data_IF_468705929326
#
_entry.id   IF_468705929326
#
_cell.length_a   1.000
_cell.length_b   1.000
_cell.length_c   1.000
_cell.angle_alpha   90.00
_cell.angle_beta   90.00
_cell.angle_gamma   90.00
#
_symmetry.space_group_name_H-M   'P 1'
#
loop_
_entity.id
_entity.type
_entity.pdbx_description
1 polymer ?
#
# COMPACT_ATOMS: atom_id res chain seq x y z
N UNK A 1 23.75 13.59 7.07
CA UNK A 1 22.12 14.47 6.60
C UNK A 1 21.26 13.58 6.99
N UNK A 2 19.88 14.54 7.12
CA UNK A 2 18.93 13.66 8.06
C UNK A 2 18.20 12.65 7.42
N UNK A 3 18.16 11.29 7.60
CA UNK A 3 17.16 10.41 7.48
C UNK A 3 16.02 10.37 7.69
N UNK A 4 15.05 11.83 8.27
CA UNK A 4 13.78 12.24 8.57
C UNK A 4 13.45 12.40 6.66
N UNK A 5 14.39 13.22 5.91
CA UNK A 5 14.10 14.12 4.86
C UNK A 5 13.08 13.66 3.66
N UNK A 6 13.11 12.00 3.41
CA UNK A 6 12.14 11.61 2.33
C UNK A 6 10.91 10.83 2.56
N UNK A 7 10.94 10.47 3.98
CA UNK A 7 9.71 9.68 4.23
C UNK A 7 8.02 9.48 3.58
N UNK A 8 8.26 8.72 2.70
CA UNK A 8 6.98 8.96 1.81
C UNK A 8 7.61 9.68 0.40
N UNK A 9 8.29 9.71 0.41
CA UNK A 9 8.63 10.44 -1.57
C UNK A 9 8.81 8.89 -1.64
N UNK A 10 8.22 8.91 -3.31
CA UNK A 10 8.85 7.99 -4.30
C UNK A 10 9.86 7.30 -4.17
N UNK A 11 10.81 8.09 -4.23
CA UNK A 11 12.26 7.02 -4.11
C UNK A 11 12.43 6.54 -2.90
N UNK A 12 12.29 6.43 -1.63
CA UNK A 12 11.90 6.34 -0.42
C UNK A 12 11.15 5.03 -0.51
N UNK A 13 9.84 5.02 -0.33
CA UNK A 13 8.46 4.08 -1.03
C UNK A 13 9.11 3.44 -2.17
N UNK A 14 9.53 3.65 -3.00
CA UNK A 14 9.91 2.05 -3.95
C UNK A 14 11.31 1.73 -3.83
N UNK A 15 12.23 2.51 -2.82
CA UNK A 15 13.53 1.33 -2.34
C UNK A 15 13.26 0.31 -1.51
N UNK A 16 12.70 0.86 -0.18
CA UNK A 16 12.16 0.05 0.90
C UNK A 16 10.94 -0.88 0.58
N UNK A 17 10.11 -0.64 -0.15
CA UNK A 17 9.20 -1.94 -0.76
C UNK A 17 10.16 -2.83 -1.31
N UNK A 18 10.48 -2.06 -2.44
CA UNK A 18 11.59 -3.38 -3.80
C UNK A 18 12.43 -4.28 -2.57
N UNK A 19 12.90 -3.69 -1.95
CA UNK A 19 13.67 -4.42 -0.33
C UNK A 19 13.38 -5.81 0.19
N UNK A 20 11.96 -5.10 0.43
CA UNK A 20 11.47 -6.56 1.03
C UNK A 20 10.61 -7.22 0.10
N UNK A 21 10.12 -6.62 -1.47
CA UNK A 21 9.52 -7.43 -2.82
C UNK A 21 10.02 -8.77 -2.88
N UNK A 22 10.21 -9.96 -2.50
CA UNK A 22 10.60 -10.86 -2.98
C UNK A 22 10.15 -11.20 -4.69
N UNK A 23 9.36 -10.91 -5.29
CA UNK A 23 8.58 -11.46 -6.40
C UNK A 23 8.83 -10.49 -7.02
N UNK A 24 9.98 -10.46 -8.52
CA UNK A 24 10.39 -9.79 -9.28
C UNK A 24 9.29 -9.01 -10.19
N UNK A 25 8.24 -9.66 -10.24
CA UNK A 25 7.12 -9.18 -11.34
C UNK A 25 6.23 -8.27 -10.54
N UNK A 26 6.45 -8.01 -9.41
CA UNK A 26 5.39 -7.14 -8.69
C UNK A 26 6.76 -5.65 -8.07
N UNK A 27 7.84 -5.60 -8.53
CA UNK A 27 8.78 -4.88 -8.00
C UNK A 27 7.91 -3.38 -8.65
N UNK A 28 8.50 -2.47 -7.87
CA UNK A 28 8.06 -1.05 -8.40
C UNK A 28 9.10 -0.33 -9.76
N UNK A 29 8.54 0.53 -10.60
CA UNK A 29 9.53 1.17 -11.49
C UNK A 29 11.09 2.07 -10.95
N UNK A 30 12.43 1.88 -11.02
CA UNK A 30 12.87 3.13 -10.42
C UNK A 30 12.34 4.55 -10.35
N UNK A 31 11.74 5.12 -11.10
CA UNK A 31 11.28 6.20 -11.97
C UNK A 31 9.20 6.24 -11.74
N UNK A 32 8.86 7.38 -11.72
CA UNK A 32 7.48 7.61 -12.22
C UNK A 32 7.31 9.08 -11.51
N UNK A 33 6.42 9.06 -12.45
CA UNK A 33 6.13 10.70 -12.45
C UNK A 33 5.05 11.01 -11.49
N UNK A 34 5.02 12.10 -11.08
CA UNK A 34 3.98 12.93 -10.67
C UNK A 34 2.61 12.23 -11.60
N UNK A 35 1.56 12.40 -10.34
CA UNK A 35 0.00 11.71 -11.53
C UNK A 35 -0.42 10.54 -10.68
N UNK A 36 -1.36 9.91 -11.47
CA UNK A 36 -2.44 8.52 -11.07
C UNK A 36 -1.72 7.56 -12.05
N UNK A 37 -0.37 6.59 -11.22
CA UNK A 37 0.63 5.98 -11.90
C UNK A 37 -0.07 4.50 -11.98
N UNK A 38 0.04 3.18 -12.59
CA UNK A 38 -0.67 2.37 -12.70
C UNK A 38 0.38 0.89 -13.00
N UNK A 39 1.40 1.16 -12.16
CA UNK A 39 2.72 -0.12 -12.37
C UNK A 39 2.44 -1.25 -12.60
N UNK A 40 1.14 -1.40 -11.50
CA UNK A 40 0.65 -3.21 -11.88
C UNK A 40 -0.15 -3.03 -12.03
N UNK A 41 -0.85 -4.07 -13.29
CA UNK A 41 -2.34 -4.65 -13.64
C UNK A 41 -2.02 -6.02 -14.08
N UNK A 42 -2.19 -7.15 -13.32
CA UNK A 42 -2.04 -8.35 -14.37
C UNK A 42 -3.11 -9.38 -14.32
N UNK A 43 -4.32 -8.77 -13.77
CA UNK A 43 -5.83 -9.29 -13.17
C UNK A 43 -5.63 -10.03 -11.99
N UNK A 44 -4.35 -10.30 -11.60
CA UNK A 44 -4.72 -10.99 -10.00
C UNK A 44 -4.82 -9.29 -8.83
N UNK A 45 -3.69 -8.55 -9.20
CA UNK A 45 -3.28 -7.10 -8.45
C UNK A 45 -3.45 -5.99 -9.61
N UNK A 46 -4.42 -5.39 -9.28
CA UNK A 46 -3.69 -4.11 -10.20
C UNK A 46 -3.67 -2.74 -9.03
N UNK A 47 -2.20 -2.13 -8.79
CA UNK A 47 -1.58 -1.27 -8.03
C UNK A 47 -1.92 -0.03 -8.49
N UNK A 48 -2.32 0.87 -7.99
CA UNK A 48 -2.37 2.43 -8.10
C UNK A 48 -1.63 2.71 -6.79
N UNK A 49 -0.78 4.13 -7.69
CA UNK A 49 -0.19 5.45 -6.93
C UNK A 49 -0.42 6.34 -7.30
N UNK A 50 -1.06 7.58 -6.36
CA UNK A 50 -1.24 8.75 -6.48
C UNK A 50 -0.04 9.52 -5.82
N UNK A 51 0.45 10.04 -6.78
CA UNK A 51 2.37 11.01 -6.29
C UNK A 51 2.40 12.14 -6.77
N UNK A 52 2.64 13.24 -6.29
CA UNK A 52 2.07 14.91 -5.91
C UNK A 52 3.48 15.30 -5.36
N UNK A 53 4.25 16.29 -6.26
CA UNK A 53 5.58 17.05 -6.26
C UNK A 53 6.68 15.48 -5.42
N UNK A 54 6.34 14.15 -6.20
CA UNK A 54 7.45 12.88 -5.99
C UNK A 54 7.08 12.36 -4.69
N UNK A 55 6.02 12.57 -3.98
CA UNK A 55 5.76 12.08 -3.19
C UNK A 55 4.19 11.16 -3.41
N UNK A 56 4.60 9.77 -2.68
CA UNK A 56 3.31 9.14 -2.81
C UNK A 56 1.93 9.46 -1.51
N UNK A 57 1.00 9.58 -2.11
CA UNK A 57 -0.13 10.50 -1.49
C UNK A 57 -1.28 9.37 -0.88
N UNK A 58 -1.23 8.61 -1.85
CA UNK A 58 -1.84 7.51 -1.47
C UNK A 58 -1.56 6.24 -2.62
N UNK A 59 -1.81 4.55 -1.84
CA UNK A 59 -1.98 3.53 -3.44
C UNK A 59 -3.37 3.00 -2.77
N UNK A 60 -3.64 2.52 -3.70
CA UNK A 60 -4.50 1.23 -3.85
C UNK A 60 -3.82 0.28 -4.53
N UNK A 61 -4.39 -0.96 -3.68
CA UNK A 61 -4.04 -2.34 -4.24
C UNK A 61 -5.73 -2.91 -4.45
N UNK A 62 -5.59 -3.17 -5.64
CA UNK A 62 -7.13 -3.99 -5.69
C UNK A 62 -6.87 -5.91 -5.95
N UNK A 63 -7.29 -6.33 -5.43
CA UNK A 63 -7.10 -8.18 -5.61
C UNK A 63 -8.33 -8.75 -5.58
N UNK A 64 -8.32 -9.64 -6.47
CA UNK A 64 -9.52 -10.63 -6.80
C UNK A 64 -9.06 -11.81 -6.14
N UNK A 65 -7.81 -11.80 -5.59
CA UNK A 65 -8.04 -13.33 -4.46
C UNK A 65 -7.09 -12.56 -3.07
N UNK A 66 -7.79 -12.12 -2.26
CA UNK A 66 -7.14 -11.73 -1.20
C UNK A 66 -5.95 -12.64 0.15
N UNK A 67 -6.15 -13.95 -0.45
CA UNK A 67 -5.78 -14.41 0.40
C UNK A 67 -4.12 -15.05 -0.46
N UNK A 68 -4.17 -14.96 -1.88
CA UNK A 68 -2.82 -15.13 -2.38
C UNK A 68 -1.21 -14.20 -1.53
N UNK A 69 -0.80 -15.04 -1.92
CA UNK A 69 0.63 -14.73 -1.59
C UNK A 69 1.49 -13.94 -1.95
N UNK A 70 0.90 -13.22 -2.97
CA UNK A 70 1.59 -12.30 -4.63
C UNK A 70 0.49 -10.75 -3.64
N UNK A 71 -0.38 -10.76 -2.80
CA UNK A 71 -1.54 -9.64 -2.47
C UNK A 71 -0.26 -9.31 -1.35
N UNK A 72 -0.42 -10.05 -0.68
CA UNK A 72 0.30 -10.28 1.01
C UNK A 72 1.39 -9.76 1.40
N UNK A 73 2.11 -9.91 -0.05
CA UNK A 73 3.94 -9.18 -0.52
C UNK A 73 3.65 -8.49 -0.60
N UNK A 74 2.53 -8.00 -1.83
CA UNK A 74 2.32 -6.43 -1.94
C UNK A 74 1.61 -5.33 -1.11
N UNK A 75 1.23 -6.22 -0.15
CA UNK A 75 0.62 -4.96 1.29
C UNK A 75 1.68 -5.04 2.25
N UNK A 76 2.46 -6.31 2.74
CA UNK A 76 3.48 -6.25 3.35
C UNK A 76 5.06 -4.99 3.02
N UNK A 77 5.01 -5.17 1.50
CA UNK A 77 6.14 -4.24 1.11
C UNK A 77 5.43 -2.81 1.57
N UNK A 78 3.99 -2.09 1.38
CA UNK A 78 3.85 -1.16 1.85
C UNK A 78 3.87 -0.49 3.26
N UNK A 79 3.49 -1.67 3.80
CA UNK A 79 3.62 -1.60 5.27
C UNK A 79 5.03 -1.34 6.02
N UNK A 80 6.29 -1.74 5.52
CA UNK A 80 7.71 -1.09 5.14
C UNK A 80 7.97 -0.44 4.75
N UNK A 81 7.56 0.15 3.79
CA UNK A 81 7.58 1.53 2.87
C UNK A 81 7.26 2.63 3.31
N UNK A 82 5.72 2.50 4.13
CA UNK A 82 5.00 3.41 4.31
C UNK A 82 6.06 3.80 6.26
N UNK A 83 6.84 2.81 6.82
CA UNK A 83 7.30 2.48 8.38
C UNK A 83 5.86 2.54 9.14
N UNK A 84 4.93 1.86 8.61
CA UNK A 84 3.54 1.77 9.38
C UNK A 84 3.34 0.20 9.25
N UNK A 85 4.41 -0.95 9.99
CA UNK A 85 4.45 -2.22 10.07
C UNK A 85 3.58 -2.02 11.33
N UNK A 86 2.49 -2.59 11.32
CA UNK A 86 1.12 -2.91 12.52
C UNK A 86 0.12 -3.46 12.22
N UNK A 87 -0.90 -3.59 13.23
CA UNK A 87 -2.06 -4.50 13.20
C UNK A 87 -3.26 -4.11 12.34
N UNK A 88 -2.74 -3.91 10.76
CA UNK A 88 -4.28 -4.02 10.32
C UNK A 88 -4.83 -5.32 9.46
N UNK A 89 -4.22 -6.16 10.07
CA UNK A 89 -4.49 -7.77 10.06
C UNK A 89 -5.99 -7.07 10.50
N UNK A 90 -6.23 -7.24 11.70
CA UNK A 90 -7.67 -7.02 11.92
C UNK A 90 -8.57 -6.76 10.88
N UNK A 91 -8.62 -5.66 10.35
CA UNK A 91 -9.36 -4.68 9.90
C UNK A 91 -9.45 -5.83 8.20
N UNK A 92 -8.31 -6.05 7.38
CA UNK A 92 -8.31 -7.23 6.83
C UNK A 92 -8.86 -7.73 7.13
N UNK A 93 -8.92 -9.06 7.88
CA UNK A 93 -9.77 -9.68 8.61
C UNK A 93 -11.00 -9.87 8.55
N UNK A 94 -11.24 -8.51 9.45
CA UNK A 94 -12.79 -8.14 9.03
C UNK A 94 -13.02 -7.97 7.74
N UNK A 95 -13.29 -7.34 7.13
CA UNK A 95 -13.58 -6.52 5.54
C UNK A 95 -13.78 -8.07 5.05
N UNK A 96 -12.68 -9.29 4.81
CA UNK A 96 -12.81 -10.34 4.03
C UNK A 96 -13.53 -11.35 4.64
N UNK A 97 -13.70 -11.31 6.00
CA UNK A 97 -14.77 -12.43 6.55
C UNK A 97 -16.17 -11.71 6.37
N UNK A 98 -16.64 -9.95 6.19
CA UNK A 98 -18.01 -9.63 6.12
C UNK A 98 -17.95 -9.18 4.72
N UNK A 99 -17.63 -9.47 3.89
CA UNK A 99 -17.28 -8.73 2.78
C UNK A 99 -18.15 -7.03 2.72
N UNK A 100 -17.16 -6.55 3.54
CA UNK A 100 -17.96 -5.31 3.39
C UNK A 100 -16.62 -4.08 3.58
N UNK A 101 -16.62 -3.26 4.69
CA UNK A 101 -15.87 -2.18 4.78
C UNK A 101 -15.55 -1.99 5.63
N UNK A 102 -13.98 -2.25 6.35
CA UNK A 102 -13.09 -2.04 7.64
C UNK A 102 -11.83 -0.87 7.04
N UNK A 103 -12.22 0.11 8.38
CA UNK A 103 -10.47 0.62 8.32
C UNK A 103 -9.48 0.98 9.62
N UNK A 104 -8.31 1.04 9.42
CA UNK A 104 -7.56 1.40 10.21
C UNK A 104 -6.44 2.37 10.75
N UNK A 105 -6.10 3.59 11.36
CA UNK A 105 -5.27 4.22 11.53
C UNK A 105 -3.90 3.62 12.39
N UNK A 106 -2.71 3.72 11.81
CA UNK A 106 -1.48 3.12 12.50
C UNK A 106 -0.68 4.54 11.63
N UNK A 107 0.00 5.29 12.86
CA UNK A 107 1.16 5.88 12.43
C UNK A 107 1.02 7.11 11.61
N UNK A 108 -0.12 7.64 11.38
CA UNK A 108 -0.15 8.67 10.28
C UNK A 108 -1.06 7.90 8.84
N UNK A 109 -0.86 6.71 9.02
CA UNK A 109 -1.97 6.35 7.61
C UNK A 109 -2.46 5.59 7.58
N UNK A 110 -3.82 5.86 7.23
CA UNK A 110 -4.99 5.30 7.38
C UNK A 110 -4.67 3.73 5.92
N UNK A 111 -5.13 2.61 6.58
CA UNK A 111 -5.63 2.16 5.76
C UNK A 111 -7.11 1.83 5.54
N UNK A 112 -8.01 1.48 4.59
CA UNK A 112 -9.21 2.05 4.18
C UNK A 112 -9.38 0.40 3.13
N UNK A 113 -10.07 -0.40 3.74
CA UNK A 113 -10.33 -1.82 3.59
C UNK A 113 -11.90 -2.00 2.77
N UNK A 114 -11.96 -2.70 1.46
CA UNK A 114 -13.64 -2.71 0.99
C UNK A 114 -13.46 -4.46 0.51
N UNK A 115 -14.24 -5.63 0.94
CA UNK A 115 -14.05 -6.56 -0.14
C UNK A 115 -15.35 -6.62 0.06
N UNK A 116 -15.58 -6.95 -1.57
CA UNK A 116 -17.09 -7.32 -2.65
C UNK A 116 -17.65 -8.06 -2.45
N UNK A 117 -18.80 -8.98 -2.50
CA UNK A 117 -19.82 -10.06 -2.41
C UNK A 117 -18.85 -11.08 -3.23
N UNK A 118 -18.08 -10.73 -4.60
CA UNK A 118 -17.54 -11.59 -5.54
C UNK A 118 -15.72 -11.60 -4.90
N UNK A 119 -15.71 -11.41 -3.57
CA UNK A 119 -14.46 -11.48 -2.95
C UNK A 119 -13.24 -10.69 -3.50
N UNK A 120 -13.44 -9.71 -3.91
CA UNK A 120 -12.77 -8.90 -4.41
C UNK A 120 -12.13 -7.45 -3.56
N UNK A 121 -11.24 -7.53 -3.33
CA UNK A 121 -10.54 -6.80 -2.12
C UNK A 121 -9.53 -5.51 -2.64
N UNK A 122 -10.45 -4.23 -2.11
CA UNK A 122 -9.79 -3.09 -2.53
C UNK A 122 -9.35 -2.51 -1.29
N UNK A 123 -8.48 -1.95 -1.37
CA UNK A 123 -7.40 -1.65 0.00
C UNK A 123 -6.94 -0.23 -0.02
N UNK A 124 -6.97 0.92 0.23
CA UNK A 124 -6.41 2.07 0.16
C UNK A 124 -5.81 2.73 1.12
N UNK A 125 -4.16 2.65 1.04
CA UNK A 125 -3.49 2.98 2.10
C UNK A 125 -3.63 5.01 1.44
N UNK A 126 -3.76 5.87 2.70
CA UNK A 126 -3.27 7.33 2.48
C UNK A 126 -3.45 7.69 3.73
N UNK A 127 -2.71 8.91 3.91
CA UNK A 127 -1.85 9.81 4.80
C UNK A 127 -2.77 10.91 5.09
N UNK A 128 -3.18 10.32 6.50
CA UNK A 128 -4.48 11.97 7.20
C UNK A 128 -3.72 12.21 8.19
N UNK A 129 -3.08 12.86 8.28
CA UNK A 129 -2.00 14.07 9.21
C UNK A 129 -1.66 12.80 10.25
N UNK A 130 -0.76 13.65 11.40
CA UNK A 130 0.56 13.08 11.80
C UNK A 130 1.64 13.24 11.29
N UNK A 131 2.60 13.83 12.31
CA UNK A 131 4.03 14.02 12.00
C UNK A 131 4.53 12.33 12.50
N UNK A 132 4.95 11.62 11.48
CA UNK A 132 5.65 10.44 11.79
C UNK A 132 6.49 10.81 13.42
N UNK A 133 6.11 9.93 14.68
CA UNK A 133 6.18 9.98 15.77
C UNK A 133 7.86 9.89 15.82
N UNK A 134 8.37 10.67 16.68
CA UNK A 134 9.94 11.01 17.42
C UNK A 134 10.41 9.46 17.30
#
# INVERSE_FOLDING_TARGET
MNQMADLGSYAYVQRVYNDNMRLAAYKLPKELADGTQTPIDDGLIKLTLVIENQRVTKVTIVTTNPRATEYMQVFEGFEFGFNAVSTWIQNYEESTSTHGPSKGIVKGMLADYNTTADNVLTVSLTRVSGEPAE
#
